data_IF_919925016030
#
_entry.id   IF_919925016030
#
_cell.length_a   1.000
_cell.length_b   1.000
_cell.length_c   1.000
_cell.angle_alpha   90.00
_cell.angle_beta   90.00
_cell.angle_gamma   90.00
#
_symmetry.space_group_name_H-M   'P 1'
#
loop_
_entity.id
_entity.type
_entity.pdbx_description
1 polymer ?
#
# COMPACT_ATOMS: atom_id res chain seq x y z
N UNK A 1 -18.39 -16.34 12.08
CA UNK A 1 -17.94 -17.51 11.35
C UNK A 1 -16.40 -16.94 10.78
N UNK A 2 -15.47 -17.41 11.04
CA UNK A 2 -14.24 -17.13 10.03
C UNK A 2 -14.06 -17.79 9.44
N UNK A 3 -14.45 -17.09 7.65
CA UNK A 3 -13.84 -17.63 6.78
C UNK A 3 -12.51 -17.64 6.48
N UNK A 4 -12.18 -18.90 5.53
CA UNK A 4 -10.68 -19.20 5.24
C UNK A 4 -10.26 -19.31 4.13
N UNK A 5 -9.55 -18.44 3.37
CA UNK A 5 -9.12 -17.94 2.12
C UNK A 5 -8.05 -18.81 1.96
N UNK A 6 -7.89 -19.78 1.24
CA UNK A 6 -6.81 -20.58 0.24
C UNK A 6 -5.64 -19.17 -0.45
N UNK A 7 -4.54 -19.79 -0.38
CA UNK A 7 -3.45 -19.42 -1.34
C UNK A 7 -4.08 -19.51 -2.73
N UNK A 8 -4.75 -20.55 -3.07
CA UNK A 8 -5.22 -20.49 -4.61
C UNK A 8 -6.64 -19.54 -4.78
N UNK A 9 -7.22 -19.01 -3.22
CA UNK A 9 -8.26 -18.22 -3.33
C UNK A 9 -7.64 -16.66 -3.75
N UNK A 10 -6.19 -16.60 -2.56
CA UNK A 10 -5.66 -14.86 -2.95
C UNK A 10 -5.83 -14.82 -4.16
N UNK A 11 -5.74 -15.65 -5.28
CA UNK A 11 -5.79 -15.07 -7.24
C UNK A 11 -7.19 -14.74 -7.07
N UNK A 12 -8.55 -15.17 -7.35
CA UNK A 12 -10.13 -15.31 -7.34
C UNK A 12 -9.77 -13.72 -6.28
N UNK A 13 -9.43 -13.43 -5.00
CA UNK A 13 -9.07 -11.92 -4.75
C UNK A 13 -9.23 -10.83 -5.42
N UNK A 14 -7.33 -11.11 -5.79
CA UNK A 14 -6.76 -9.96 -6.62
C UNK A 14 -7.50 -9.90 -8.40
N UNK A 15 -7.81 -10.86 -8.71
CA UNK A 15 -9.03 -10.98 -10.47
C UNK A 15 -10.07 -10.15 -10.29
N UNK A 16 -10.75 -10.48 -8.88
CA UNK A 16 -12.30 -9.45 -8.64
C UNK A 16 -11.40 -8.18 -8.32
N UNK A 17 -10.74 -8.14 -7.67
CA UNK A 17 -9.99 -6.67 -7.67
C UNK A 17 -9.43 -5.96 -8.76
N UNK A 18 -8.89 -6.52 -9.49
CA UNK A 18 -8.72 -5.92 -10.82
C UNK A 18 -9.87 -5.72 -11.52
N UNK A 19 -10.98 -6.67 -11.91
CA UNK A 19 -12.11 -6.64 -12.69
C UNK A 19 -13.36 -5.41 -11.85
N UNK A 20 -12.89 -4.87 -10.73
CA UNK A 20 -13.55 -3.78 -10.26
C UNK A 20 -12.50 -2.46 -10.89
N UNK A 21 -11.73 -2.24 -11.97
CA UNK A 21 -10.47 -1.74 -12.10
C UNK A 21 -9.43 -0.93 -11.25
N UNK A 22 -9.32 -1.98 -10.23
CA UNK A 22 -8.28 -1.29 -9.09
C UNK A 22 -6.51 -1.63 -9.45
N UNK A 23 -5.92 -0.59 -9.81
CA UNK A 23 -4.71 -1.01 -9.44
C UNK A 23 -4.35 -1.80 -8.16
N UNK A 24 -4.28 -3.31 -7.50
CA UNK A 24 -3.79 -4.11 -7.48
C UNK A 24 -2.13 -3.79 -6.62
N UNK A 25 -1.99 -3.72 -5.36
CA UNK A 25 -0.41 -3.35 -5.23
C UNK A 25 -0.51 -4.39 -3.61
N UNK A 26 0.57 -5.11 -3.83
CA UNK A 26 1.19 -6.00 -2.75
C UNK A 26 2.39 -6.25 -2.30
N UNK A 27 3.21 -6.79 -1.29
CA UNK A 27 4.55 -7.14 -1.01
C UNK A 27 5.14 -8.03 -1.85
N UNK A 28 6.16 -7.52 -2.62
CA UNK A 28 6.96 -8.14 -3.75
C UNK A 28 8.51 -7.96 -3.48
N UNK A 29 9.19 -9.58 -3.28
CA UNK A 29 10.37 -9.35 -2.95
C UNK A 29 11.34 -8.99 -4.50
N UNK A 30 11.93 -7.51 -4.09
CA UNK A 30 12.74 -7.12 -4.74
C UNK A 30 13.81 -6.82 -4.30
N UNK A 31 15.26 -6.95 -5.07
CA UNK A 31 16.18 -6.05 -4.65
C UNK A 31 16.80 -6.54 -2.98
N UNK A 32 16.70 -7.57 -2.69
CA UNK A 32 16.33 -8.33 -1.27
C UNK A 32 15.98 -7.53 -0.03
N UNK A 33 14.29 -6.74 -0.94
CA UNK A 33 13.64 -6.15 0.16
C UNK A 33 11.99 -6.15 -0.05
N UNK A 34 11.03 -6.23 0.80
CA UNK A 34 9.90 -6.44 0.01
C UNK A 34 9.14 -4.44 -0.11
N UNK A 35 8.92 -4.68 -1.67
CA UNK A 35 8.60 -3.54 -2.37
C UNK A 35 7.17 -3.42 -2.10
N UNK A 36 6.16 -2.08 -1.98
CA UNK A 36 5.10 -2.28 -2.52
C UNK A 36 4.77 -2.00 -4.02
N UNK A 37 3.96 -2.68 -4.79
CA UNK A 37 4.51 -3.15 -6.35
C UNK A 37 2.84 -3.30 -6.91
N UNK A 38 2.86 -2.74 -8.40
CA UNK A 38 1.40 -3.88 -8.58
C UNK A 38 1.87 -4.61 -8.71
N UNK A 39 0.63 -5.82 -8.71
CA UNK A 39 1.09 -7.22 -8.97
C UNK A 39 -0.63 -7.62 -9.89
N UNK A 40 -0.16 -8.62 -10.29
CA UNK A 40 -1.41 -9.51 -11.05
C UNK A 40 -1.62 -10.62 -10.54
N UNK A 41 -0.89 -11.78 -9.95
CA UNK A 41 -0.59 -12.73 -9.57
C UNK A 41 0.18 -13.13 -8.10
N UNK A 42 -0.58 -14.04 -7.52
CA UNK A 42 -0.09 -14.09 -6.27
C UNK A 42 0.96 -14.73 -5.83
N UNK A 43 1.35 -15.07 -6.95
CA UNK A 43 2.41 -15.73 -6.99
C UNK A 43 3.63 -14.62 -7.09
N UNK A 44 3.61 -13.45 -7.62
CA UNK A 44 4.56 -11.98 -7.55
C UNK A 44 4.20 -11.52 -5.82
N UNK A 45 3.51 -12.24 -4.67
CA UNK A 45 4.03 -11.58 -3.81
C UNK A 45 4.93 -12.27 -3.06
N UNK A 46 5.65 -12.03 -2.03
CA UNK A 46 6.93 -12.30 -1.39
C UNK A 46 6.62 -13.23 -0.21
N UNK A 47 5.76 -14.65 -0.86
CA UNK A 47 5.95 -15.66 -0.25
C UNK A 47 7.21 -16.20 0.09
N UNK A 48 7.26 -16.96 0.95
CA UNK A 48 8.32 -17.95 1.08
C UNK A 48 9.82 -17.59 1.72
N UNK A 49 9.53 -15.60 2.02
CA UNK A 49 10.48 -15.20 2.03
C UNK A 49 10.17 -14.90 3.50
N UNK A 50 11.13 -13.87 4.76
CA UNK A 50 11.03 -13.55 6.08
C UNK A 50 12.31 -12.45 5.93
N UNK A 51 12.24 -10.94 6.48
CA UNK A 51 12.78 -10.25 6.87
C UNK A 51 13.59 -10.19 8.03
N UNK A 52 15.11 -10.39 7.91
CA UNK A 52 15.78 -9.85 9.40
C UNK A 52 15.67 -8.48 9.43
N UNK A 53 15.42 -7.86 10.29
CA UNK A 53 15.64 -6.38 10.71
C UNK A 53 15.99 -6.27 12.21
N UNK A 54 17.61 -5.56 11.94
CA UNK A 54 18.09 -4.73 13.09
C UNK A 54 18.33 -3.17 13.55
N UNK A 55 18.63 -2.50 14.32
CA UNK A 55 19.10 -1.15 13.44
C UNK A 55 20.25 -1.18 12.44
N UNK A 56 20.09 -0.36 11.31
CA UNK A 56 21.10 -0.27 10.10
C UNK A 56 21.55 -1.53 9.12
N UNK A 57 20.42 -2.61 9.20
CA UNK A 57 20.59 -4.01 9.21
C UNK A 57 19.11 -4.51 8.47
N UNK A 58 18.97 -4.78 7.22
CA UNK A 58 18.13 -5.22 6.25
C UNK A 58 18.01 -6.75 5.48
N UNK A 59 17.76 -7.36 5.55
CA UNK A 59 18.11 -8.33 4.65
C UNK A 59 16.40 -9.06 4.34
N UNK A 60 16.33 -9.77 3.05
CA UNK A 60 15.20 -10.91 3.13
C UNK A 60 16.20 -12.34 2.97
N UNK A 61 15.42 -12.87 3.83
CA UNK A 61 16.02 -14.87 3.77
C UNK A 61 14.71 -15.41 3.60
N UNK A 62 15.11 -17.13 2.96
CA UNK A 62 14.52 -17.53 2.81
C UNK A 62 13.73 -17.95 3.97
N UNK A 63 12.37 -18.49 4.31
CA UNK A 63 11.22 -18.41 5.48
C UNK A 63 10.45 -20.08 4.99
N UNK A 64 9.10 -19.54 6.08
CA UNK A 64 8.61 -20.93 5.81
C UNK A 64 7.19 -20.35 4.58
N UNK A 65 6.70 -21.39 4.18
CA UNK A 65 5.56 -21.29 2.61
C UNK A 65 4.18 -20.29 2.94
N UNK A 66 4.77 -19.01 3.51
CA UNK A 66 3.62 -17.91 4.00
C UNK A 66 4.09 -16.85 3.19
N UNK A 67 2.89 -16.28 2.64
CA UNK A 67 2.67 -14.95 1.71
C UNK A 67 2.40 -13.76 2.57
N UNK A 68 2.48 -13.65 3.55
CA UNK A 68 2.92 -12.19 4.58
C UNK A 68 4.01 -12.68 5.76
N UNK A 69 5.02 -13.12 5.00
CA UNK A 69 5.55 -14.15 5.99
C UNK A 69 6.77 -12.79 6.59
N UNK A 70 6.95 -12.09 5.52
CA UNK A 70 8.30 -10.68 5.56
C UNK A 70 7.40 -9.44 6.14
N UNK A 71 7.96 -9.03 7.10
CA UNK A 71 7.24 -7.88 7.51
C UNK A 71 6.87 -6.54 6.78
N UNK A 72 7.64 -5.43 7.20
CA UNK A 72 7.65 -3.94 6.38
C UNK A 72 9.11 -4.07 5.75
N UNK A 73 9.07 -3.83 4.67
CA UNK A 73 10.30 -3.03 3.56
C UNK A 73 10.73 -1.24 3.91
N UNK A 74 11.38 -1.08 3.17
CA UNK A 74 11.11 0.44 3.18
C UNK A 74 10.86 1.53 2.83
N UNK A 75 9.41 0.66 2.35
CA UNK A 75 8.20 1.89 1.76
C UNK A 75 7.14 1.93 2.37
N UNK A 76 6.00 2.67 2.26
CA UNK A 76 4.98 2.68 3.22
C UNK A 76 3.80 3.19 2.26
N UNK A 77 2.49 2.95 2.90
CA UNK A 77 1.29 3.05 1.66
C UNK A 77 1.37 4.63 1.14
N UNK A 78 2.30 5.59 2.74
CA UNK A 78 2.09 6.68 2.05
C UNK A 78 2.46 7.40 0.37
N UNK A 79 3.03 6.38 0.09
CA UNK A 79 3.98 7.13 -1.34
C UNK A 79 3.34 6.52 -2.79
N UNK A 80 1.79 6.08 -2.31
CA UNK A 80 0.40 5.17 -3.24
C UNK A 80 -0.46 6.41 -2.42
N UNK A 81 -0.32 6.63 -1.18
CA UNK A 81 -1.91 7.41 -1.11
C UNK A 81 -1.70 9.17 -1.53
N UNK A 82 -0.20 9.42 -2.07
CA UNK A 82 0.29 10.89 -1.96
C UNK A 82 1.63 10.97 -2.51
N UNK A 83 1.59 10.81 -3.45
CA UNK A 83 2.90 10.75 -4.22
C UNK A 83 3.35 11.79 -4.24
N UNK A 84 4.80 11.73 -4.54
CA UNK A 84 5.29 13.19 -4.17
C UNK A 84 5.25 14.17 -5.79
N UNK A 85 4.49 13.58 -6.91
CA UNK A 85 4.01 14.71 -8.01
C UNK A 85 2.70 14.28 -8.06
N UNK A 86 1.99 15.67 -8.25
CA UNK A 86 0.80 15.36 -8.48
C UNK A 86 0.41 16.53 -9.91
N UNK A 87 -0.60 15.79 -10.90
CA UNK A 87 -0.39 17.06 -11.79
C UNK A 87 -2.33 17.85 -11.08
N UNK A 88 -1.78 19.18 -11.31
CA UNK A 88 -2.93 20.22 -10.77
C UNK A 88 -3.47 20.16 -12.06
N UNK A 89 -2.73 21.14 -13.03
CA UNK A 89 -4.03 21.09 -14.18
C UNK A 89 -2.74 20.76 -15.19
N UNK A 90 -3.49 20.28 -16.63
CA UNK A 90 -2.93 20.73 -17.90
C UNK A 90 -3.39 22.14 -18.44
N UNK A 91 -2.75 22.24 -19.60
CA UNK A 91 -2.31 23.50 -20.36
C UNK A 91 -2.76 22.54 -21.71
N UNK A 92 -2.53 23.31 -22.67
CA UNK A 92 -2.58 22.90 -24.17
C UNK A 92 -2.67 24.69 -25.20
N UNK A 93 -1.52 24.61 -25.50
CA UNK A 93 -1.94 25.85 -26.58
C UNK A 93 -2.65 26.13 -27.92
N UNK A 94 -3.87 26.53 -27.64
CA UNK A 94 -4.49 27.20 -28.98
C UNK A 94 -4.10 28.21 -29.72
N UNK A 95 -3.46 28.31 -30.45
CA UNK A 95 -3.59 29.50 -30.72
C UNK A 95 -2.70 30.72 -30.45
N UNK A 96 -3.33 31.40 -29.91
CA UNK A 96 -3.12 32.46 -29.20
C UNK A 96 -4.01 32.32 -27.24
N UNK A 97 -4.55 31.45 -27.62
CA UNK A 97 -5.21 30.99 -25.92
C UNK A 97 -4.88 29.77 -25.73
N UNK A 98 -4.85 29.16 -24.32
CA UNK A 98 -5.14 27.89 -23.87
C UNK A 98 -5.96 27.18 -23.48
N UNK A 99 -6.34 25.81 -23.91
CA UNK A 99 -7.42 25.16 -23.02
C UNK A 99 -6.72 24.40 -21.96
N UNK A 100 -7.34 24.06 -21.13
CA UNK A 100 -7.02 23.20 -20.03
C UNK A 100 -8.16 22.52 -19.53
N UNK A 101 -7.50 21.18 -19.24
CA UNK A 101 -7.83 20.53 -18.78
C UNK A 101 -7.76 20.06 -17.40
N UNK A 102 -8.68 19.48 -16.66
CA UNK A 102 -8.59 19.03 -15.15
C UNK A 102 -7.67 17.50 -15.29
N UNK A 103 -6.54 17.05 -14.08
CA UNK A 103 -6.14 16.44 -14.32
C UNK A 103 -6.83 14.91 -14.14
N UNK A 104 -6.31 14.04 -14.89
CA UNK A 104 -6.94 12.72 -14.95
C UNK A 104 -7.37 12.05 -13.35
N UNK A 105 -8.57 11.41 -13.28
CA UNK A 105 -8.27 11.00 -11.78
C UNK A 105 -7.76 9.66 -11.03
N UNK A 106 -7.14 10.13 -10.51
CA UNK A 106 -6.29 8.95 -9.79
C UNK A 106 -6.76 7.33 -9.74
N UNK A 107 -5.68 6.73 -10.14
CA UNK A 107 -6.32 5.46 -9.81
C UNK A 107 -6.65 4.73 -8.52
N UNK A 108 -7.47 3.53 -9.09
CA UNK A 108 -8.26 3.44 -7.74
C UNK A 108 -7.49 2.54 -7.14
N UNK A 109 -6.88 2.11 -6.15
CA UNK A 109 -6.24 1.56 -5.53
C UNK A 109 -6.54 0.24 -4.62
N UNK A 110 -5.68 -1.29 -4.51
CA UNK A 110 -6.39 -2.08 -3.64
C UNK A 110 -4.84 -2.12 -3.29
N UNK A 111 -4.57 -1.73 -2.33
CA UNK A 111 -3.06 -2.25 -1.32
C UNK A 111 -3.66 -3.01 -0.07
N UNK A 112 -2.50 -4.48 -0.65
CA UNK A 112 -2.74 -5.73 0.09
C UNK A 112 -1.46 -6.11 0.91
N UNK A 113 -1.88 -6.89 2.35
CA UNK A 113 -0.74 -6.72 2.80
C UNK A 113 -0.54 -5.35 4.17
N UNK A 114 -1.23 -4.60 4.21
CA UNK A 114 -1.46 -3.52 4.70
C UNK A 114 -1.26 -3.61 6.22
N UNK A 115 0.16 -3.42 7.43
CA UNK A 115 0.54 -3.67 8.50
C UNK A 115 -0.33 -2.90 9.39
N UNK A 116 -0.49 -2.74 10.96
CA UNK A 116 -1.35 -2.85 11.79
C UNK A 116 -0.54 -1.01 11.41
N UNK A 117 0.21 -0.52 11.96
CA UNK A 117 0.95 0.20 12.42
C UNK A 117 1.21 1.05 10.79
N UNK A 118 0.91 0.67 9.87
CA UNK A 118 0.63 1.69 8.28
C UNK A 118 -0.58 1.84 8.59
N UNK A 119 -1.76 1.47 8.79
CA UNK A 119 -3.18 1.90 9.42
C UNK A 119 -3.23 2.83 10.47
N UNK A 120 -2.13 2.76 11.56
CA UNK A 120 -2.06 3.88 12.37
C UNK A 120 -1.62 5.37 11.62
N UNK A 121 -0.42 4.56 11.04
CA UNK A 121 0.19 6.09 9.90
C UNK A 121 -0.76 6.97 8.97
N UNK A 122 -1.59 6.04 8.53
CA UNK A 122 -3.21 6.65 7.45
C UNK A 122 -3.72 7.17 8.22
N UNK A 123 -4.18 6.59 9.62
CA UNK A 123 -5.15 7.57 10.02
C UNK A 123 -4.34 8.87 10.64
N UNK A 124 -2.89 8.90 11.09
CA UNK A 124 -2.32 10.16 11.24
C UNK A 124 -2.52 11.30 10.33
N UNK A 125 -2.17 10.32 8.86
CA UNK A 125 -2.62 11.47 8.01
C UNK A 125 -3.67 11.58 7.35
N UNK A 126 -4.87 10.74 7.30
CA UNK A 126 -6.26 11.54 7.41
C UNK A 126 -6.52 12.52 8.29
N UNK A 127 -6.19 12.92 9.30
CA UNK A 127 -6.20 14.05 10.42
C UNK A 127 -5.67 14.99 10.02
N UNK A 128 -4.40 15.07 9.42
CA UNK A 128 -3.88 16.45 8.98
C UNK A 128 -4.23 16.88 7.61
N UNK A 129 -4.28 15.82 6.60
CA UNK A 129 -4.67 16.03 5.29
C UNK A 129 -6.05 16.27 5.02
N UNK A 130 -7.12 15.93 5.60
CA UNK A 130 -8.49 15.92 5.69
C UNK A 130 -9.27 16.51 6.72
N UNK A 131 -8.62 16.26 7.86
CA UNK A 131 -9.33 16.86 8.95
C UNK A 131 -8.94 18.40 9.26
N UNK A 132 -7.98 18.63 9.06
CA UNK A 132 -7.59 20.52 9.06
C UNK A 132 -8.20 21.65 8.82
N UNK A 133 -9.85 21.56 7.74
CA UNK A 133 -10.39 22.49 8.04
C UNK A 133 -10.33 22.64 6.24
N UNK A 134 -9.35 22.28 5.89
CA UNK A 134 -9.62 22.56 4.22
C UNK A 134 -8.74 20.93 3.60
N UNK A 135 -9.31 20.46 3.11
CA UNK A 135 -8.62 18.46 2.26
C UNK A 135 -8.26 19.07 1.57
N UNK A 136 -7.15 17.94 1.76
CA UNK A 136 -6.19 18.56 0.34
C UNK A 136 -6.99 17.47 -0.43
N UNK A 137 -7.00 18.03 -2.22
CA UNK A 137 -7.92 16.92 -2.82
C UNK A 137 -7.25 16.26 -3.04
N UNK A 138 -6.16 16.42 -3.62
CA UNK A 138 -5.10 14.78 -4.23
C UNK A 138 -5.65 13.83 -3.41
N UNK A 139 -5.16 14.17 -2.21
CA UNK A 139 -5.17 13.02 -1.18
C UNK A 139 -6.81 12.28 -0.82
N UNK A 140 -7.62 13.28 -0.61
CA UNK A 140 -9.02 12.91 -0.38
C UNK A 140 -9.73 12.04 -1.39
N UNK A 141 -9.19 12.37 -2.86
CA UNK A 141 -9.59 11.65 -3.87
C UNK A 141 -9.25 10.13 -3.42
N UNK A 142 -8.13 10.07 -3.41
CA UNK A 142 -7.35 8.63 -3.57
C UNK A 142 -7.93 8.19 -2.15
N UNK A 143 -8.14 8.60 -0.82
CA UNK A 143 -8.12 8.09 0.14
C UNK A 143 -9.83 7.49 0.04
N UNK A 144 -10.63 7.80 -0.42
CA UNK A 144 -11.60 7.81 -1.39
C UNK A 144 -12.28 6.36 -1.73
N UNK A 145 -11.07 6.47 -2.65
CA UNK A 145 -11.30 5.45 -3.80
C UNK A 145 -10.14 3.84 -3.01
N UNK A 146 -9.46 4.09 -2.68
CA UNK A 146 -8.59 3.16 -1.86
C UNK A 146 -9.39 1.86 -0.85
N UNK A 147 -9.09 0.54 -1.74
CA UNK A 147 -8.98 -0.46 -0.10
C UNK A 147 -8.15 -1.04 -0.30
N UNK A 148 -8.06 -0.94 1.75
CA UNK A 148 -7.21 -1.59 2.57
C UNK A 148 -7.09 -3.07 2.86
N UNK A 149 -6.28 -3.77 2.45
CA UNK A 149 -6.61 -5.47 2.91
C UNK A 149 -5.43 -5.37 4.22
N UNK A 150 -5.76 -5.29 5.00
CA UNK A 150 -5.06 -5.50 6.01
C UNK A 150 -4.73 -6.72 6.36
N UNK A 151 -3.01 -7.34 7.15
CA UNK A 151 -2.69 -8.61 7.62
C UNK A 151 -2.10 -8.71 8.90
N UNK A 152 -2.22 -9.23 9.99
CA UNK A 152 -1.53 -8.98 10.94
C UNK A 152 -0.23 -9.69 11.19
N UNK A 153 0.60 -9.21 11.97
CA UNK A 153 2.30 -9.64 12.33
C UNK A 153 1.91 -11.01 13.13
N UNK A 154 2.71 -11.86 12.71
CA UNK A 154 2.97 -13.11 13.36
C UNK A 154 4.33 -13.17 14.15
N UNK A 155 5.39 -12.17 13.48
CA UNK A 155 6.34 -12.00 14.54
C UNK A 155 6.24 -10.24 14.79
N UNK A 156 7.44 -10.41 15.14
CA UNK A 156 8.06 -8.54 16.02
C UNK A 156 9.36 -8.92 15.51
N UNK A 157 10.11 -7.68 15.07
CA UNK A 157 11.59 -7.33 14.48
C UNK A 157 11.92 -6.63 15.69
N UNK A 158 13.24 -6.14 15.70
CA UNK A 158 14.23 -5.27 17.04
C UNK A 158 13.57 -3.68 16.34
N UNK A 159 13.43 -3.81 14.94
CA UNK A 159 12.84 -2.34 15.03
C UNK A 159 11.53 -2.54 15.09
N UNK A 160 10.54 -2.39 15.06
CA UNK A 160 9.37 -2.61 15.54
C UNK A 160 8.97 -1.88 16.90
N UNK A 161 7.62 -1.26 16.85
CA UNK A 161 7.76 -0.15 17.92
C UNK A 161 5.92 -0.11 18.11
N UNK A 162 5.30 -0.77 17.57
CA UNK A 162 3.76 -0.90 17.39
C UNK A 162 2.88 -0.71 18.74
N UNK A 163 3.83 -1.94 19.84
CA UNK A 163 3.47 -1.79 21.19
C UNK A 163 3.35 -0.84 21.57
N UNK A 164 4.89 0.10 21.58
CA UNK A 164 5.40 1.47 22.38
C UNK A 164 4.00 2.40 22.27
N UNK A 165 3.62 2.29 20.59
CA UNK A 165 2.56 3.26 20.19
C UNK A 165 1.08 2.67 20.13
N UNK A 166 1.04 1.40 21.44
CA UNK A 166 -0.62 1.25 21.06
C UNK A 166 -1.30 0.88 20.03
N UNK A 167 -0.66 0.34 19.19
CA UNK A 167 -1.38 0.28 17.66
C UNK A 167 -1.25 -1.57 17.04
N UNK A 168 -1.15 -2.17 18.44
CA UNK A 168 -1.33 -3.46 18.09
C UNK A 168 -0.03 -3.91 17.16
N UNK A 169 0.29 -5.40 17.03
CA UNK A 169 -0.76 -6.23 16.10
C UNK A 169 -1.88 -6.28 16.71
#
# INVERSE_FOLDING_TARGET
MAQTLSISDLQVLLDALGADGRTVVGPVARDGAVLLEPIRTADELARGFVDEQSPGRYRLVPGEDRVFGALLGPQSPKSWLYPAKVTLLRAERDGSSFRTSSPDRPPRLALIGVRACDLAAIRLQDRVLLGSGVEDPAYASRRREVLLVAVQCHRSAETCFCASMGTGP
#
